data_IF_876486520995
#
_entry.id   IF_876486520995
#
_cell.length_a   1.000
_cell.length_b   1.000
_cell.length_c   1.000
_cell.angle_alpha   90.00
_cell.angle_beta   90.00
_cell.angle_gamma   90.00
#
_symmetry.space_group_name_H-M   'P 1'
#
loop_
_entity.id
_entity.type
_entity.pdbx_description
1 polymer ?
#
# COMPACT_ATOMS: atom_id res chain seq x y z
N UNK A 1 17.66 -2.24 13.74
CA UNK A 1 16.60 -3.56 13.71
C UNK A 1 16.61 -3.54 12.46
N UNK A 2 17.18 -4.97 12.41
CA UNK A 2 17.25 -5.86 11.22
C UNK A 2 15.22 -6.29 10.65
N UNK A 3 14.81 -6.07 9.28
CA UNK A 3 13.29 -6.18 9.15
C UNK A 3 12.78 -7.82 9.66
N UNK A 4 12.01 -7.52 10.60
CA UNK A 4 11.42 -9.40 10.41
C UNK A 4 10.98 -10.13 10.02
N UNK A 5 10.42 -9.85 8.62
CA UNK A 5 10.77 -10.90 7.57
C UNK A 5 11.45 -11.38 7.01
N UNK A 6 12.99 -10.80 6.91
CA UNK A 6 13.96 -11.37 6.42
C UNK A 6 14.49 -12.26 7.36
N UNK A 7 14.22 -12.80 8.73
CA UNK A 7 14.84 -13.52 9.23
C UNK A 7 14.10 -14.25 9.60
N UNK A 8 12.55 -14.23 9.45
CA UNK A 8 11.54 -15.32 10.46
C UNK A 8 12.27 -16.73 9.64
N UNK A 9 12.24 -17.60 10.49
CA UNK A 9 12.23 -19.15 10.23
C UNK A 9 11.12 -19.93 9.91
N UNK A 10 9.92 -19.27 9.65
CA UNK A 10 8.49 -19.61 9.26
C UNK A 10 8.74 -19.13 7.95
N UNK A 11 9.20 -18.82 7.28
CA UNK A 11 9.28 -18.09 5.27
C UNK A 11 9.07 -19.44 4.93
N UNK A 12 7.23 -19.25 4.41
CA UNK A 12 7.03 -20.46 3.45
C UNK A 12 7.49 -20.47 2.13
N UNK A 13 7.89 -19.19 1.47
CA UNK A 13 8.87 -19.52 0.11
C UNK A 13 7.91 -20.09 -0.78
N UNK A 14 6.61 -19.81 -1.06
CA UNK A 14 6.03 -20.89 -1.73
C UNK A 14 5.57 -20.05 -3.39
N UNK A 15 6.09 -20.52 -4.16
CA UNK A 15 5.99 -20.04 -5.53
C UNK A 15 4.66 -19.70 -5.59
N UNK A 16 4.00 -18.88 -6.32
CA UNK A 16 2.61 -19.23 -6.86
C UNK A 16 3.00 -18.71 -8.18
N UNK A 17 2.20 -19.59 -8.90
CA UNK A 17 2.00 -20.08 -9.80
C UNK A 17 1.38 -18.36 -10.71
N UNK A 18 1.87 -17.89 -11.77
CA UNK A 18 0.45 -16.65 -12.25
C UNK A 18 -0.63 -17.18 -12.97
N UNK A 19 -0.84 -18.48 -13.15
CA UNK A 19 -1.90 -18.93 -13.97
C UNK A 19 -2.92 -19.48 -12.50
N UNK A 20 -2.58 -19.19 -11.16
CA UNK A 20 -3.54 -19.08 -10.29
C UNK A 20 -4.18 -17.83 -10.29
N UNK A 21 -3.38 -16.69 -10.13
CA UNK A 21 -4.05 -15.40 -10.83
C UNK A 21 -4.80 -15.51 -11.33
N UNK A 22 -4.76 -15.97 -12.33
CA UNK A 22 -4.98 -15.66 -14.01
C UNK A 22 -6.96 -16.46 -13.65
N UNK A 23 -7.02 -17.60 -13.18
CA UNK A 23 -8.13 -18.79 -13.00
C UNK A 23 -8.87 -17.88 -12.20
N UNK A 24 -8.67 -17.06 -11.15
CA UNK A 24 -9.66 -16.14 -10.38
C UNK A 24 -10.06 -15.58 -10.39
N UNK A 25 -9.42 -14.73 -11.63
CA UNK A 25 -9.02 -13.19 -11.41
C UNK A 25 -10.26 -12.83 -13.15
N UNK A 26 -11.34 -12.00 -13.45
CA UNK A 26 -11.09 -11.42 -14.15
C UNK A 26 -9.99 -10.30 -15.15
N UNK A 27 -9.51 -10.49 -15.49
CA UNK A 27 -7.81 -10.02 -15.69
C UNK A 27 -8.26 -9.56 -17.38
N UNK A 28 -8.38 -8.23 -17.69
CA UNK A 28 -8.51 -7.27 -18.71
C UNK A 28 -7.34 -7.64 -19.84
N UNK A 29 -6.73 -7.96 -20.72
CA UNK A 29 -5.93 -7.96 -21.55
C UNK A 29 -4.79 -6.78 -21.13
N UNK A 30 -5.06 -5.81 -21.00
CA UNK A 30 -4.12 -4.41 -20.72
C UNK A 30 -3.51 -5.23 -19.18
N UNK A 31 -4.23 -5.41 -17.82
CA UNK A 31 -3.87 -5.90 -16.94
C UNK A 31 -2.50 -7.38 -17.50
N UNK A 32 -3.53 -8.02 -17.95
CA UNK A 32 -2.40 -9.23 -18.10
C UNK A 32 -1.22 -9.11 -18.80
N UNK A 33 -1.10 -8.01 -19.90
CA UNK A 33 0.22 -7.65 -20.16
C UNK A 33 0.79 -7.15 -19.03
N UNK A 34 0.26 -5.95 -18.86
CA UNK A 34 0.95 -5.50 -17.46
C UNK A 34 1.96 -7.03 -16.11
N UNK A 35 1.41 -7.66 -15.81
CA UNK A 35 1.08 -8.90 -15.35
C UNK A 35 2.63 -9.88 -15.70
N UNK A 36 2.66 -9.50 -17.21
CA UNK A 36 3.52 -10.44 -17.96
C UNK A 36 4.67 -9.86 -17.59
N UNK A 37 4.97 -8.29 -18.15
CA UNK A 37 5.76 -7.50 -18.46
C UNK A 37 6.48 -6.57 -17.27
N UNK A 38 5.60 -6.69 -16.44
CA UNK A 38 6.17 -5.90 -15.10
C UNK A 38 6.69 -7.00 -14.00
N UNK A 39 6.44 -8.44 -13.73
CA UNK A 39 6.36 -9.05 -13.21
C UNK A 39 7.20 -10.49 -13.54
N UNK A 40 8.21 -10.89 -12.66
CA UNK A 40 9.23 -11.88 -13.23
C UNK A 40 8.57 -13.02 -12.15
N UNK A 41 7.90 -12.63 -10.55
CA UNK A 41 7.77 -14.28 -9.51
C UNK A 41 6.90 -13.54 -8.83
N UNK A 42 6.07 -14.18 -8.60
CA UNK A 42 5.20 -14.46 -7.28
C UNK A 42 5.80 -15.35 -6.10
N UNK A 43 5.65 -14.86 -4.80
CA UNK A 43 6.14 -15.82 -3.87
C UNK A 43 5.21 -15.23 -2.30
N UNK A 44 4.97 -16.43 -1.74
CA UNK A 44 4.13 -15.95 -0.57
C UNK A 44 4.97 -16.60 -0.07
N UNK A 45 6.02 -15.34 0.67
CA UNK A 45 6.94 -15.38 1.37
C UNK A 45 6.32 -15.56 3.00
N UNK A 46 5.38 -15.11 3.81
CA UNK A 46 4.68 -15.87 4.84
C UNK A 46 3.45 -15.47 5.26
N UNK A 47 3.00 -16.07 6.28
CA UNK A 47 1.25 -15.97 6.67
C UNK A 47 1.88 -15.72 8.41
N UNK A 48 1.28 -14.22 8.67
CA UNK A 48 0.77 -13.99 9.61
C UNK A 48 -0.53 -14.35 10.39
N UNK A 49 -0.56 -15.26 11.33
CA UNK A 49 -1.71 -15.51 11.68
C UNK A 49 -1.84 -16.61 13.36
N UNK A 50 -2.73 -16.78 14.03
CA UNK A 50 -2.74 -17.13 15.28
C UNK A 50 -2.21 -18.46 15.25
N UNK A 51 -2.34 -19.43 13.88
CA UNK A 51 -1.72 -20.91 13.86
C UNK A 51 -0.05 -20.24 13.43
N UNK A 52 0.46 -19.57 13.41
CA UNK A 52 1.77 -19.26 12.50
C UNK A 52 2.54 -18.72 13.73
N UNK A 53 1.95 -17.70 14.44
CA UNK A 53 2.96 -17.05 15.64
C UNK A 53 1.83 -16.63 16.94
N UNK A 54 2.10 -16.62 17.87
CA UNK A 54 1.69 -16.63 19.43
C UNK A 54 0.89 -15.07 19.29
N UNK A 55 0.10 -14.61 18.41
CA UNK A 55 -1.02 -13.45 18.55
C UNK A 55 -2.33 -13.96 18.82
N UNK A 56 -3.32 -13.66 19.37
CA UNK A 56 -4.24 -13.30 19.66
C UNK A 56 -4.70 -12.92 18.54
N UNK A 57 -6.32 -13.58 17.97
CA UNK A 57 -6.99 -12.92 16.62
C UNK A 57 -7.13 -11.41 16.81
N UNK A 58 -7.54 -10.89 15.76
CA UNK A 58 -8.19 -9.82 15.19
C UNK A 58 -9.51 -9.85 15.63
N UNK A 59 -10.04 -8.80 15.52
CA UNK A 59 -11.51 -8.59 15.03
C UNK A 59 -12.02 -8.31 13.78
N UNK A 60 -11.06 -7.54 13.18
CA UNK A 60 -11.10 -7.11 11.90
C UNK A 60 -10.15 -8.23 10.80
N UNK A 61 -8.91 -8.31 11.66
CA UNK A 61 -8.17 -9.44 10.86
C UNK A 61 -7.89 -10.62 11.14
N UNK A 62 -7.84 -11.14 10.40
CA UNK A 62 -7.75 -12.65 10.96
C UNK A 62 -6.51 -13.41 10.42
N UNK A 63 -6.29 -12.85 9.38
CA UNK A 63 -4.61 -12.79 8.32
C UNK A 63 -4.26 -11.87 7.97
N UNK A 64 -2.28 -12.11 7.62
CA UNK A 64 -1.78 -11.39 7.15
C UNK A 64 -0.99 -11.90 6.05
N UNK A 65 -1.41 -11.87 4.68
CA UNK A 65 -0.27 -12.53 4.04
C UNK A 65 0.49 -11.69 3.38
N UNK A 66 1.88 -12.36 3.51
CA UNK A 66 3.37 -11.27 2.61
C UNK A 66 3.85 -12.35 1.10
N UNK A 67 3.73 -11.16 0.38
CA UNK A 67 3.67 -11.22 -0.88
C UNK A 67 5.16 -10.94 -1.58
N UNK A 68 6.19 -11.33 -2.22
CA UNK A 68 7.11 -10.90 -2.61
C UNK A 68 6.94 -10.50 -3.74
N UNK A 69 6.72 -9.80 -4.69
CA UNK A 69 6.58 -9.88 -6.26
C UNK A 69 7.80 -9.10 -6.74
N UNK A 70 8.49 -9.89 -7.72
CA UNK A 70 9.93 -9.07 -8.46
C UNK A 70 9.46 -8.82 -9.60
N UNK A 71 10.19 -7.68 -9.45
CA UNK A 71 9.69 -6.91 -11.12
C UNK A 71 10.80 -6.85 -12.06
N UNK A 72 10.38 -6.39 -12.85
CA UNK A 72 11.54 -6.57 -14.51
C UNK A 72 12.13 -4.76 -14.61
N UNK A 73 10.90 -3.95 -14.11
CA UNK A 73 11.22 -2.65 -13.96
C UNK A 73 11.03 -2.09 -12.63
N UNK A 74 11.34 -0.83 -11.86
CA UNK A 74 11.31 -0.40 -10.60
C UNK A 74 9.99 0.90 -10.52
N UNK A 75 9.23 -0.05 -11.13
CA UNK A 75 7.51 0.56 -11.34
C UNK A 75 6.52 -0.58 -11.58
N UNK A 76 5.33 -0.89 -10.45
CA UNK A 76 4.39 -1.44 -10.49
C UNK A 76 3.34 -1.00 -10.95
N UNK A 77 2.16 -1.36 -11.42
CA UNK A 77 0.86 -0.95 -11.51
C UNK A 77 0.08 -1.55 -10.58
N UNK A 78 -0.54 0.07 -9.81
CA UNK A 78 -1.28 -0.17 -8.70
C UNK A 78 -2.44 -0.68 -8.66
N UNK A 79 -3.05 -0.86 -10.19
CA UNK A 79 -4.25 -1.62 -10.48
C UNK A 79 -3.89 -2.95 -10.87
N UNK A 80 -2.96 -3.72 -10.59
CA UNK A 80 -2.35 -5.39 -10.20
C UNK A 80 -2.40 -5.56 -9.03
N UNK A 81 -2.24 -4.99 -7.71
CA UNK A 81 -1.86 -4.69 -6.43
C UNK A 81 -3.44 -5.08 -6.03
N UNK A 82 -4.19 -4.05 -6.34
CA UNK A 82 -5.59 -3.79 -6.35
C UNK A 82 -6.59 -4.95 -6.45
N UNK A 83 -6.21 -5.28 -8.18
CA UNK A 83 -7.04 -6.72 -8.25
C UNK A 83 -6.15 -7.79 -7.43
N UNK A 84 -5.00 -8.02 -7.05
CA UNK A 84 -4.67 -9.24 -5.85
C UNK A 84 -5.52 -8.93 -4.86
N UNK A 85 -5.67 -8.20 -4.19
CA UNK A 85 -6.14 -7.93 -2.93
C UNK A 85 -7.00 -7.91 -2.77
N UNK A 86 -8.29 -7.85 -3.99
CA UNK A 86 -9.59 -8.37 -4.66
C UNK A 86 -10.17 -9.32 -4.10
N UNK A 87 -8.97 -10.04 -4.79
CA UNK A 87 -9.31 -11.76 -4.92
C UNK A 87 -9.05 -12.51 -3.47
N UNK A 88 -7.74 -12.10 -2.55
CA UNK A 88 -7.32 -12.32 -1.02
C UNK A 88 -8.03 -11.78 -0.38
N UNK A 89 -9.16 -12.73 0.65
CA UNK A 89 -9.94 -12.53 1.58
C UNK A 89 -9.04 -12.15 2.37
N UNK A 90 -7.57 -11.85 2.73
CA UNK A 90 -6.90 -11.77 3.86
C UNK A 90 -6.57 -9.85 3.42
N UNK A 91 -5.76 -10.03 4.60
CA UNK A 91 -5.13 -8.29 4.56
C UNK A 91 -3.82 -9.05 3.76
N UNK A 92 -2.59 -8.17 3.15
CA UNK A 92 -1.87 -8.30 2.44
C UNK A 92 -0.86 -7.31 2.62
N UNK A 93 0.59 -7.59 2.62
CA UNK A 93 1.71 -7.35 2.78
C UNK A 93 2.50 -7.29 1.29
N UNK A 94 2.93 -6.30 0.31
CA UNK A 94 3.57 -6.15 -0.61
C UNK A 94 5.07 -6.22 -0.10
N UNK A 95 6.04 -6.94 -1.24
CA UNK A 95 7.34 -6.46 -0.78
C UNK A 95 8.04 -6.52 -2.30
N UNK A 96 7.63 -5.57 -2.97
CA UNK A 96 8.28 -5.72 -4.37
C UNK A 96 10.08 -5.48 -4.01
N UNK A 97 10.65 -5.96 -5.03
CA UNK A 97 11.89 -6.50 -5.28
C UNK A 97 12.14 -6.25 -6.53
N UNK A 98 13.37 -5.19 -6.91
CA UNK A 98 13.80 -5.19 -8.12
C UNK A 98 15.43 -4.77 -7.97
N UNK A 99 16.08 -5.54 -8.13
CA UNK A 99 17.87 -5.12 -8.74
C UNK A 99 17.98 -5.18 -6.86
N UNK A 100 17.93 -6.38 -6.32
CA UNK A 100 17.77 -6.07 -4.88
C UNK A 100 17.77 -5.39 -3.84
N UNK A 101 16.83 -4.15 -4.21
CA UNK A 101 16.41 -2.51 -3.56
C UNK A 101 14.86 -3.82 -3.39
N UNK A 102 14.15 -3.43 -2.55
CA UNK A 102 12.61 -3.82 -1.97
C UNK A 102 11.60 -2.10 -1.64
N UNK A 103 10.81 -2.43 -1.80
CA UNK A 103 9.49 -1.51 -1.62
C UNK A 103 8.64 -2.02 -1.03
N UNK A 104 8.11 -2.01 0.52
CA UNK A 104 6.96 -2.62 1.33
C UNK A 104 5.77 -1.96 0.67
N UNK A 105 4.81 -2.31 0.25
CA UNK A 105 3.40 -1.58 0.00
C UNK A 105 2.29 -2.21 1.27
N UNK A 106 1.66 -2.01 1.69
CA UNK A 106 0.37 -2.02 2.29
C UNK A 106 -1.22 -1.58 1.82
N UNK A 107 -2.10 -1.84 1.54
CA UNK A 107 -3.21 -1.25 1.51
C UNK A 107 -4.03 -1.17 2.61
N UNK A 108 -4.82 0.08 2.84
CA UNK A 108 -5.56 0.08 3.86
C UNK A 108 -7.02 0.15 3.70
N UNK A 109 -7.26 -1.55 4.23
CA UNK A 109 -8.69 -2.53 4.04
C UNK A 109 -9.75 -1.47 4.39
N UNK A 110 -10.94 -1.30 4.30
CA UNK A 110 -12.01 -1.06 5.37
C UNK A 110 -12.96 -2.39 4.94
N UNK A 111 -13.72 -3.10 5.35
CA UNK A 111 -14.95 -3.94 5.56
C UNK A 111 -16.22 -3.24 4.72
N UNK A 112 -16.18 -3.54 3.70
CA UNK A 112 -17.68 -3.04 3.23
C UNK A 112 -18.87 -3.12 3.65
N UNK A 113 -19.54 -2.24 4.37
CA UNK A 113 -20.98 -2.39 4.98
C UNK A 113 -21.99 -3.16 4.18
N UNK A 114 -22.22 -4.28 5.15
CA UNK A 114 -22.53 -5.52 4.44
C UNK A 114 -22.61 -5.97 3.38
N UNK A 115 -21.13 -6.57 3.50
CA UNK A 115 -20.40 -7.49 2.79
C UNK A 115 -19.07 -8.26 3.17
N UNK A 116 -18.92 -9.61 2.88
CA UNK A 116 -17.68 -9.86 3.49
C UNK A 116 -16.62 -9.53 2.67
N UNK A 117 -16.58 -8.81 1.61
CA UNK A 117 -15.24 -8.04 0.86
C UNK A 117 -14.76 -6.96 1.06
N UNK A 118 -13.47 -6.90 1.17
CA UNK A 118 -12.53 -5.62 1.48
C UNK A 118 -12.66 -4.74 0.38
N UNK A 119 -12.74 -3.87 0.54
CA UNK A 119 -12.40 -2.54 -0.32
C UNK A 119 -11.01 -1.77 0.20
N UNK A 120 -10.02 -2.00 -0.85
CA UNK A 120 -8.73 -1.09 -0.60
C UNK A 120 -8.79 0.72 -0.83
N UNK A 121 -8.97 1.00 0.34
CA UNK A 121 -9.25 2.39 0.62
C UNK A 121 -8.10 3.01 -0.59
N UNK A 122 -6.79 3.14 0.22
CA UNK A 122 -5.69 3.39 -0.19
C UNK A 122 -4.03 2.54 -0.05
N UNK A 123 -3.33 2.87 -1.01
CA UNK A 123 -1.92 1.89 -0.55
C UNK A 123 -0.68 3.29 0.07
N UNK A 124 -0.04 2.65 1.02
CA UNK A 124 1.32 3.21 1.40
C UNK A 124 2.85 2.56 1.02
N UNK A 125 3.27 3.23 0.80
CA UNK A 125 4.58 2.67 0.21
C UNK A 125 5.55 3.50 1.22
N UNK A 126 6.91 2.74 1.21
CA UNK A 126 8.18 3.03 1.60
C UNK A 126 8.88 3.91 0.05
N UNK A 127 10.10 4.15 0.53
CA UNK A 127 11.00 4.39 -0.39
C UNK A 127 11.53 3.02 -0.78
N UNK A 128 12.68 3.14 -1.99
CA UNK A 128 13.64 1.40 -2.30
C UNK A 128 14.48 1.48 -1.39
N UNK A 129 14.72 0.86 -0.78
CA UNK A 129 15.74 0.23 0.55
C UNK A 129 16.14 -0.79 0.44
N UNK A 130 17.00 -1.29 1.35
CA UNK A 130 17.67 -2.36 1.60
C UNK A 130 17.27 -3.37 2.13
N UNK A 131 16.69 -4.98 2.45
CA UNK A 131 15.83 -5.64 3.11
C UNK A 131 15.55 -5.61 4.42
N UNK A 132 17.10 -5.46 4.93
CA UNK A 132 17.55 -4.81 6.31
C UNK A 132 16.43 -3.69 6.90
N UNK A 133 16.64 -3.17 5.85
CA UNK A 133 15.99 -1.82 6.47
C UNK A 133 14.56 -1.54 6.07
N UNK A 134 14.13 -2.46 5.51
CA UNK A 134 12.70 -1.69 5.94
C UNK A 134 11.84 -1.73 6.93
N UNK A 135 10.85 -0.69 6.89
CA UNK A 135 10.47 -0.47 8.42
C UNK A 135 8.86 -1.11 8.57
N UNK A 136 9.26 -2.71 8.84
CA UNK A 136 8.52 -3.88 8.76
C UNK A 136 8.61 -4.07 9.72
N UNK A 137 8.22 -4.05 11.16
CA UNK A 137 8.07 -4.69 12.51
C UNK A 137 7.11 -5.32 13.09
N UNK A 138 7.79 -6.69 13.40
CA UNK A 138 6.03 -7.58 14.15
C UNK A 138 6.04 -6.84 15.34
N UNK A 139 5.20 -6.08 15.57
CA UNK A 139 4.28 -5.02 16.34
C UNK A 139 3.16 -5.26 17.35
N UNK A 140 3.18 -5.67 18.47
CA UNK A 140 1.22 -5.73 18.39
C UNK A 140 0.98 -7.16 19.24
N UNK A 141 0.19 -7.40 20.03
CA UNK A 141 -0.19 -8.61 20.90
C UNK A 141 -1.63 -9.16 19.92
N UNK A 142 -2.68 -8.23 19.16
CA UNK A 142 -3.16 -8.87 18.50
C UNK A 142 -3.02 -8.82 16.94
N UNK A 143 -3.39 -9.12 15.90
CA UNK A 143 -2.80 -9.59 14.51
C UNK A 143 -4.04 -7.63 14.46
N UNK A 144 -5.09 -7.28 14.60
CA UNK A 144 -5.56 -6.05 14.31
C UNK A 144 -3.94 -4.84 14.45
N UNK A 145 -3.85 -4.97 15.82
CA UNK A 145 -2.76 -4.28 15.94
C UNK A 145 -1.28 -4.53 15.01
N UNK A 146 -0.89 -5.71 14.81
CA UNK A 146 -0.02 -5.72 13.78
C UNK A 146 0.14 -5.39 12.43
N UNK A 147 -1.47 -5.62 12.07
CA UNK A 147 -1.95 -4.73 10.78
C UNK A 147 -1.63 -3.26 10.56
N UNK A 148 -2.03 -2.58 11.65
CA UNK A 148 -2.64 -1.50 11.84
C UNK A 148 -0.67 -0.93 11.95
N UNK A 149 0.25 -1.10 13.15
CA UNK A 149 1.27 -1.38 13.06
C UNK A 149 2.45 -1.18 11.96
N UNK A 150 2.04 -2.09 11.02
CA UNK A 150 2.53 -2.06 9.53
C UNK A 150 2.45 -0.88 8.32
N UNK A 151 0.72 -0.42 8.62
CA UNK A 151 0.65 0.38 8.22
C UNK A 151 1.06 1.89 8.51
N UNK A 152 1.10 2.00 9.82
CA UNK A 152 2.08 3.39 10.27
C UNK A 152 3.35 3.28 10.07
N UNK A 153 4.15 2.16 10.31
CA UNK A 153 5.61 1.88 9.77
C UNK A 153 5.66 1.96 7.87
N UNK A 154 5.18 1.80 7.24
CA UNK A 154 4.95 1.63 5.78
C UNK A 154 4.46 3.40 5.14
N UNK A 155 3.86 3.90 6.23
CA UNK A 155 3.40 5.31 5.72
C UNK A 155 3.89 6.22 6.41
N UNK A 156 4.93 5.85 7.62
CA UNK A 156 5.76 7.01 7.60
C UNK A 156 4.99 8.10 8.70
N UNK A 157 5.69 9.13 7.50
CA UNK A 157 5.54 10.70 7.86
C UNK A 157 4.26 11.24 7.20
N UNK A 158 3.82 10.02 6.70
CA UNK A 158 2.52 10.76 5.64
C UNK A 158 1.21 10.84 6.78
N UNK A 159 1.43 9.69 7.47
CA UNK A 159 0.31 9.56 8.40
C UNK A 159 0.87 10.26 10.10
N UNK A 160 0.46 11.43 10.52
CA UNK A 160 0.53 11.77 11.80
C UNK A 160 -0.02 11.17 12.58
N UNK A 161 1.03 10.79 13.61
CA UNK A 161 0.50 9.91 15.07
C UNK A 161 0.47 11.22 16.02
N UNK A 162 -0.91 11.19 16.05
CA UNK A 162 -1.68 12.24 17.07
C UNK A 162 -1.36 11.41 18.64
N UNK A 163 -1.02 11.42 19.52
CA UNK A 163 -1.23 10.53 20.74
C UNK A 163 -2.94 10.62 21.17
N UNK A 164 -3.39 9.10 20.93
CA UNK A 164 -4.57 8.75 21.35
C UNK A 164 -5.41 8.61 19.75
N UNK A 165 -4.89 8.88 18.58
CA UNK A 165 -5.49 8.96 17.54
C UNK A 165 -5.90 7.29 16.81
N UNK A 166 -7.04 6.66 16.60
CA UNK A 166 -6.66 5.69 15.65
C UNK A 166 -6.33 5.91 14.36
N UNK A 167 -5.93 4.43 13.31
CA UNK A 167 -5.51 4.51 12.45
C UNK A 167 -6.67 5.51 11.56
N UNK A 168 -7.48 4.92 11.55
CA UNK A 168 -9.22 5.03 10.85
C UNK A 168 -8.81 7.03 10.96
N UNK A 169 -8.72 7.45 11.75
CA UNK A 169 -8.86 8.92 11.99
C UNK A 169 -7.36 9.67 11.41
N UNK A 170 -6.60 9.35 11.75
CA UNK A 170 -5.14 9.65 11.11
C UNK A 170 -5.08 9.79 9.81
N UNK A 171 -6.21 8.34 9.05
CA UNK A 171 -6.42 8.20 7.76
C UNK A 171 -6.96 9.56 7.13
N UNK A 172 -8.37 10.10 7.91
CA UNK A 172 -9.25 10.96 7.71
C UNK A 172 -8.98 12.30 7.67
N UNK A 173 -7.71 12.27 9.04
CA UNK A 173 -6.95 13.73 8.62
C UNK A 173 -5.81 13.79 7.87
N UNK A 174 -5.37 13.06 7.23
CA UNK A 174 -4.80 12.71 6.28
C UNK A 174 -5.42 13.45 4.43
N UNK A 175 -6.35 12.49 4.47
CA UNK A 175 -7.48 12.44 2.94
C UNK A 175 -7.87 14.44 2.97
N UNK A 176 -8.21 14.89 4.04
CA UNK A 176 -8.78 16.37 4.55
C UNK A 176 -7.44 17.60 4.05
N UNK A 177 -6.04 16.69 4.84
CA UNK A 177 -4.90 17.82 4.87
C UNK A 177 -4.81 17.78 2.88
N UNK A 178 -4.96 16.91 2.21
CA UNK A 178 -4.46 16.25 0.73
C UNK A 178 -5.79 17.43 0.27
N UNK A 179 -6.88 17.45 0.58
CA UNK A 179 -8.01 18.04 -0.16
C UNK A 179 -7.87 19.70 0.13
N UNK A 180 -7.47 20.39 0.90
CA UNK A 180 -7.35 21.78 1.60
C UNK A 180 -6.12 21.64 0.69
N UNK A 181 -4.97 21.11 0.33
CA UNK A 181 -4.08 21.51 -0.02
C UNK A 181 -4.28 21.38 -1.72
N UNK A 182 -4.85 20.72 -2.17
CA UNK A 182 -5.35 20.78 -3.65
C UNK A 182 -6.43 21.99 -4.07
N UNK A 183 -6.90 22.08 -2.90
CA UNK A 183 -8.02 23.23 -2.84
C UNK A 183 -6.84 24.88 -3.03
N UNK A 184 -5.96 24.73 -2.27
CA UNK A 184 -5.12 25.94 -2.01
C UNK A 184 -4.12 25.97 -3.01
N UNK A 185 -3.64 24.65 -3.60
CA UNK A 185 -2.87 25.06 -5.18
C UNK A 185 -3.43 25.47 -6.30
N UNK A 186 -5.20 25.12 -6.48
CA UNK A 186 -6.12 25.69 -7.52
C UNK A 186 -6.31 27.09 -7.34
N UNK A 187 -6.17 27.38 -5.56
CA UNK A 187 -6.87 29.48 -5.94
C UNK A 187 -5.40 30.08 -6.01
N UNK A 188 -4.24 29.23 -5.76
CA UNK A 188 -3.12 30.15 -6.36
C UNK A 188 -2.78 30.07 -7.88
N UNK A 189 -3.04 29.27 -8.61
CA UNK A 189 -3.07 29.02 -9.73
C UNK A 189 -3.87 30.02 -10.39
N UNK A 190 -5.35 30.19 -10.34
CA UNK A 190 -6.78 31.05 -10.49
C UNK A 190 -6.05 32.05 -9.77
N UNK A 191 -5.02 32.70 -9.11
CA UNK A 191 -4.96 34.11 -8.70
C UNK A 191 -3.54 34.55 -9.36
N UNK A 192 -2.35 33.69 -10.11
CA UNK A 192 -1.53 33.52 -10.87
C UNK A 192 -2.01 34.38 -11.96
N UNK A 193 -3.27 33.23 -12.88
CA UNK A 193 -3.86 33.91 -13.86
C UNK A 193 -4.62 35.04 -14.78
N UNK A 194 -5.15 35.89 -13.29
CA UNK A 194 -5.46 37.14 -12.62
C UNK A 194 -4.50 37.95 -13.01
N UNK A 195 -3.56 37.77 -11.94
CA UNK A 195 -2.41 39.07 -11.98
C UNK A 195 -1.94 38.94 -13.90
N UNK A 196 -1.54 37.80 -14.68
CA UNK A 196 -1.09 37.97 -15.71
C UNK A 196 -2.25 38.30 -16.48
N UNK A 197 -3.53 38.57 -16.76
CA UNK A 197 -4.08 39.20 -17.21
C UNK A 197 -4.45 40.57 -17.38
N UNK A 198 -4.11 40.95 -15.82
CA UNK A 198 -4.15 42.29 -15.47
C UNK A 198 -3.04 43.51 -16.41
N UNK A 199 -1.65 42.39 -16.18
CA UNK A 199 -0.94 42.95 -16.95
C UNK A 199 -0.71 43.26 -18.07
N UNK A 200 -1.40 42.26 -19.13
CA UNK A 200 -1.12 42.04 -20.32
C UNK A 200 -2.21 43.68 -20.77
N UNK A 201 -3.05 43.41 -19.97
CA UNK A 201 -4.01 44.71 -20.61
C UNK A 201 -3.61 46.59 -20.05
N UNK A 202 -2.45 45.98 -19.37
CA UNK A 202 -1.99 47.81 -19.02
C UNK A 202 -1.13 47.97 -20.26
N UNK A 203 -0.13 47.24 -21.02
CA UNK A 203 0.27 47.73 -22.52
C UNK A 203 -0.26 47.66 -23.67
N UNK A 204 -1.59 48.05 -23.76
CA UNK A 204 -2.58 48.05 -24.75
C UNK A 204 -3.15 49.50 -24.76
N UNK A 205 -3.00 50.51 -23.53
CA UNK A 205 -3.62 51.76 -23.62
C UNK A 205 -1.96 52.37 -23.40
N UNK A 206 -1.11 52.69 -24.60
CA UNK A 206 -0.52 53.66 -25.05
C UNK A 206 -0.29 54.15 -26.52
#
# INVERSE_FOLDING_TARGET
>A
MRAWIAKNPRNLNKRIPKQKFYENIAVTPAMKKAFVEQNQNHLLRNKIATTTLNLAAGEQVTEIEVFEVRLSAPKLDESVLRQIDREIPYHTLFLLEYEGRYQALIGYKEVAAGKTAFKVDRYYSTDWLDEDDLPVHLEGLTLDAVYENFVRQIAGNVLVEENGTTLKESIEQQKQREQLEKQIAALEAKSVRKSSRGRNLRWCKS
#
